data_IF_031906028118
#
_entry.id   IF_031906028118
#
_cell.length_a   1.000
_cell.length_b   1.000
_cell.length_c   1.000
_cell.angle_alpha   90.00
_cell.angle_beta   90.00
_cell.angle_gamma   90.00
#
_symmetry.space_group_name_H-M   'P 1'
#
loop_
_entity.id
_entity.type
_entity.pdbx_description
1 polymer ?
#
# COMPACT_ATOMS: atom_id res chain seq x y z
N UNK A 1 -13.54 15.46 -5.34
CA UNK A 1 -13.13 15.08 -6.14
C UNK A 1 -12.49 13.82 -5.23
N UNK A 2 -12.16 12.83 -5.05
CA UNK A 2 -11.26 12.04 -4.24
C UNK A 2 -9.77 11.98 -4.64
N UNK A 3 -9.48 11.38 -3.43
CA UNK A 3 -7.81 11.42 -3.23
C UNK A 3 -7.02 10.01 -3.78
N UNK A 4 -7.96 9.13 -3.62
CA UNK A 4 -7.43 7.56 -3.53
C UNK A 4 -7.29 7.00 -4.35
N UNK A 5 -6.38 5.85 -4.52
CA UNK A 5 -6.05 5.05 -5.62
C UNK A 5 -6.31 4.28 -7.01
N UNK A 6 -7.77 4.27 -6.31
CA UNK A 6 -8.35 3.58 -7.28
C UNK A 6 -9.57 4.73 -8.36
N UNK A 7 -10.04 5.68 -7.65
CA UNK A 7 -10.79 6.62 -8.13
C UNK A 7 -10.23 7.84 -8.17
N UNK A 8 -9.27 8.59 -7.74
CA UNK A 8 -8.72 9.45 -7.14
C UNK A 8 -7.24 10.29 -7.43
N UNK A 9 -6.95 11.52 -7.38
CA UNK A 9 -5.54 11.95 -7.46
C UNK A 9 -4.49 11.12 -8.05
N UNK A 10 -4.27 10.17 -6.44
CA UNK A 10 -3.33 9.90 -6.53
C UNK A 10 -3.32 7.94 -7.63
N UNK A 11 -4.52 8.16 -8.05
CA UNK A 11 -4.71 6.89 -9.02
C UNK A 11 -4.23 7.45 -10.38
N UNK A 12 -4.71 8.70 -10.34
CA UNK A 12 -4.34 9.43 -11.55
C UNK A 12 -2.38 9.69 -11.67
N UNK A 13 -2.00 10.17 -10.24
CA UNK A 13 -0.45 10.22 -10.54
C UNK A 13 0.22 8.77 -10.62
N UNK A 14 -0.42 7.45 -9.75
CA UNK A 14 0.24 6.59 -10.47
C UNK A 14 0.24 6.40 -11.79
N UNK A 15 -0.66 6.47 -12.64
CA UNK A 15 -0.79 6.30 -14.16
C UNK A 15 0.36 6.92 -15.01
N UNK A 16 0.71 8.28 -14.33
CA UNK A 16 1.09 8.84 -15.04
C UNK A 16 2.68 8.62 -14.78
N UNK A 17 3.05 8.41 -13.41
CA UNK A 17 4.92 7.47 -13.17
C UNK A 17 4.56 6.23 -14.07
N UNK A 18 3.55 5.12 -14.01
CA UNK A 18 3.78 4.16 -15.00
C UNK A 18 3.95 4.52 -16.64
N UNK A 19 3.22 5.18 -17.18
CA UNK A 19 3.63 6.06 -18.57
C UNK A 19 4.51 6.22 -18.31
N UNK A 20 5.72 7.01 -17.69
CA UNK A 20 7.11 8.06 -17.51
C UNK A 20 8.15 6.91 -17.42
N UNK A 21 7.97 5.98 -16.53
CA UNK A 21 9.18 4.75 -16.61
C UNK A 21 9.22 3.94 -17.62
N UNK A 22 7.93 4.25 -18.97
CA UNK A 22 8.10 3.14 -19.76
C UNK A 22 7.95 4.07 -20.84
N UNK A 23 7.76 4.80 -21.08
CA UNK A 23 7.66 6.49 -22.46
C UNK A 23 8.84 7.18 -21.91
N UNK A 24 9.76 7.63 -20.75
CA UNK A 24 10.49 8.47 -20.80
C UNK A 24 9.97 9.47 -19.90
N UNK A 25 10.92 9.83 -18.74
CA UNK A 25 10.75 10.60 -18.03
C UNK A 25 9.70 11.69 -17.82
N UNK A 26 9.68 12.44 -18.71
CA UNK A 26 8.87 13.49 -19.19
C UNK A 26 7.47 13.44 -20.66
N UNK A 27 7.37 12.02 -20.87
CA UNK A 27 6.44 11.60 -21.20
C UNK A 27 5.02 12.12 -20.64
N UNK A 28 4.71 12.61 -19.32
CA UNK A 28 3.66 13.18 -18.92
C UNK A 28 4.78 14.40 -18.09
N UNK A 29 4.54 15.27 -18.88
CA UNK A 29 5.36 16.67 -18.37
C UNK A 29 4.74 16.53 -16.40
N UNK A 30 6.29 17.72 -15.68
CA UNK A 30 6.05 17.71 -14.51
C UNK A 30 4.90 18.98 -13.99
N UNK A 31 4.98 19.62 -15.08
CA UNK A 31 4.04 21.08 -15.15
C UNK A 31 2.90 20.63 -14.72
N UNK A 32 1.80 19.30 -15.21
CA UNK A 32 0.89 19.00 -15.21
C UNK A 32 1.33 17.99 -14.14
N UNK A 33 2.07 17.24 -13.63
CA UNK A 33 1.85 16.75 -12.26
C UNK A 33 1.87 17.56 -10.62
N UNK A 34 3.15 18.42 -10.78
CA UNK A 34 3.57 19.29 -9.99
C UNK A 34 1.66 19.83 -9.00
N UNK A 35 1.32 20.62 -9.76
CA UNK A 35 0.34 21.32 -9.40
C UNK A 35 -1.24 20.28 -8.84
N UNK A 36 -1.45 19.10 -9.37
CA UNK A 36 -1.58 17.71 -8.49
C UNK A 36 -0.95 17.24 -7.23
N UNK A 37 -0.21 16.76 -6.86
CA UNK A 37 0.41 16.89 -6.12
C UNK A 37 0.54 17.64 -4.96
N UNK A 38 0.94 18.97 -5.31
CA UNK A 38 0.41 20.11 -4.39
C UNK A 38 -1.74 19.94 -4.08
N UNK A 39 -2.33 19.45 -4.75
CA UNK A 39 -3.83 19.73 -4.53
C UNK A 39 -3.68 18.67 -3.50
N UNK A 40 -2.86 17.81 -3.79
CA UNK A 40 -3.72 16.25 -2.69
C UNK A 40 -2.65 17.25 -1.44
N UNK A 41 -1.48 17.46 -1.15
CA UNK A 41 -0.84 17.97 0.26
C UNK A 41 -1.89 18.54 0.69
N UNK A 42 -2.33 19.65 0.23
CA UNK A 42 -3.75 20.94 0.64
C UNK A 42 -4.51 20.22 1.16
N UNK A 43 -4.98 18.96 0.10
CA UNK A 43 -6.11 18.33 0.75
C UNK A 43 -6.09 17.48 1.65
N UNK A 44 -5.22 16.97 1.80
CA UNK A 44 -4.99 16.07 3.47
C UNK A 44 -4.77 16.59 4.60
N UNK A 45 -3.79 18.31 4.38
CA UNK A 45 -3.97 19.12 5.21
C UNK A 45 -4.97 19.59 5.95
N UNK A 46 -5.46 20.46 4.86
CA UNK A 46 -7.20 20.52 5.26
C UNK A 46 -8.11 19.92 5.80
N UNK A 47 -7.88 18.36 5.11
CA UNK A 47 -8.95 17.15 5.72
C UNK A 47 -7.98 16.76 6.97
N UNK A 48 -7.07 16.83 7.37
CA UNK A 48 -6.40 16.76 8.76
C UNK A 48 -6.73 17.74 10.04
N UNK A 49 -7.46 18.46 9.42
CA UNK A 49 -7.78 19.98 10.83
C UNK A 49 -8.56 19.36 11.66
N UNK A 50 -9.44 18.45 11.93
CA UNK A 50 -10.55 17.44 13.17
C UNK A 50 -9.30 16.08 13.62
N UNK A 51 -8.02 15.85 13.09
CA UNK A 51 -7.35 14.51 13.26
C UNK A 51 -6.24 15.15 13.81
N UNK A 52 -6.13 14.54 15.87
CA UNK A 52 -4.95 14.92 16.17
C UNK A 52 -3.67 13.83 15.55
N UNK A 53 -2.21 14.67 15.71
CA UNK A 53 -1.38 13.91 15.48
C UNK A 53 -1.06 13.08 14.16
N UNK A 54 -2.01 13.79 12.98
CA UNK A 54 -1.68 13.16 11.51
C UNK A 54 -1.77 14.18 10.72
N UNK A 55 -0.99 14.47 10.15
CA UNK A 55 -0.53 15.85 9.39
C UNK A 55 -1.95 15.82 8.11
N UNK A 56 -1.65 14.65 7.06
CA UNK A 56 -2.31 14.56 6.03
C UNK A 56 -3.61 13.39 6.35
N UNK A 57 -4.36 13.87 6.06
CA UNK A 57 -5.93 13.01 6.66
C UNK A 57 -7.01 13.03 4.86
N UNK A 58 -7.35 11.86 4.89
CA UNK A 58 -8.51 12.00 3.78
C UNK A 58 -9.45 10.90 3.80
N UNK A 59 -10.88 11.32 2.97
CA UNK A 59 -12.35 10.47 3.54
C UNK A 59 -12.59 10.03 1.65
N UNK A 60 -12.64 8.90 1.95
CA UNK A 60 -13.68 8.23 0.32
C UNK A 60 -14.76 7.64 1.31
N UNK A 61 -16.34 8.07 0.73
CA UNK A 61 -17.45 8.15 0.80
C UNK A 61 -17.93 9.10 2.10
N UNK A 62 -17.03 9.44 2.79
CA UNK A 62 -17.21 10.17 4.36
C UNK A 62 -16.15 9.64 5.48
N UNK A 63 -15.72 8.22 4.79
CA UNK A 63 -14.92 7.38 5.75
C UNK A 63 -12.93 7.91 5.66
N UNK A 64 -12.74 7.51 6.81
CA UNK A 64 -11.39 7.84 6.95
C UNK A 64 -10.60 6.42 6.69
N UNK A 65 -10.44 5.56 5.59
CA UNK A 65 -9.56 4.59 5.29
C UNK A 65 -7.73 5.00 5.13
N UNK A 66 -7.53 3.88 5.86
CA UNK A 66 -6.28 3.51 6.06
C UNK A 66 -5.28 2.92 5.28
N UNK A 67 -6.22 1.76 4.64
CA UNK A 67 -5.16 0.98 3.33
C UNK A 67 -5.22 1.31 2.13
N UNK A 68 -4.23 0.45 1.19
CA UNK A 68 -4.13 1.12 -0.15
C UNK A 68 -5.04 1.41 -1.17
N UNK A 69 -6.22 0.44 -1.26
CA UNK A 69 -6.83 0.65 -2.27
C UNK A 69 -7.65 1.98 -1.76
N UNK A 70 -8.42 3.18 -1.22
CA UNK A 70 -9.15 3.67 -0.50
C UNK A 70 -8.60 4.83 0.18
N UNK A 71 -7.79 4.61 0.87
CA UNK A 71 -6.75 5.23 2.33
C UNK A 71 -5.68 5.61 2.34
N UNK A 72 -5.36 6.48 3.46
CA UNK A 72 -3.96 6.81 3.10
C UNK A 72 -2.92 6.05 3.32
N UNK A 73 -2.51 4.86 2.97
CA UNK A 73 -1.58 3.94 2.65
C UNK A 73 -1.03 3.99 1.09
N UNK A 74 -2.17 3.90 0.32
CA UNK A 74 -2.09 4.26 -0.92
C UNK A 74 -2.06 5.31 -1.11
N UNK A 75 -2.30 6.45 -0.74
CA UNK A 75 -2.11 7.61 -0.89
C UNK A 75 -0.39 8.50 -0.93
N UNK A 76 -0.01 7.72 0.17
CA UNK A 76 1.33 8.09 1.09
C UNK A 76 2.29 7.24 -0.24
N UNK A 77 1.99 6.06 -0.71
CA UNK A 77 2.66 5.10 -1.31
C UNK A 77 3.04 5.92 -2.63
N UNK A 78 1.81 6.66 -3.36
CA UNK A 78 2.18 7.55 -4.41
C UNK A 78 2.98 8.75 -4.41
N UNK A 79 2.87 9.33 -2.90
CA UNK A 79 3.61 10.64 -2.49
C UNK A 79 5.10 10.51 -2.73
N UNK A 80 5.60 9.33 -1.91
CA UNK A 80 6.84 8.63 -2.29
C UNK A 80 7.51 8.47 -3.14
N UNK A 81 7.30 8.34 -4.47
CA UNK A 81 7.33 8.43 -5.74
C UNK A 81 8.16 9.96 -6.48
N UNK A 82 7.78 10.92 -5.67
CA UNK A 82 8.50 12.25 -5.98
C UNK A 82 8.84 13.12 -5.46
N UNK A 83 9.65 13.83 -6.09
CA UNK A 83 10.58 14.67 -5.10
C UNK A 83 9.49 16.07 -4.29
N UNK A 84 9.59 15.48 -3.10
CA UNK A 84 8.76 16.54 -1.78
C UNK A 84 9.92 17.37 -1.27
N UNK A 85 9.16 19.03 -1.28
CA UNK A 85 9.65 19.80 -0.23
C UNK A 85 9.90 18.96 1.07
N UNK A 86 10.46 19.76 1.85
CA UNK A 86 11.36 19.44 3.44
C UNK A 86 9.89 19.52 4.18
N UNK A 87 8.73 20.14 3.78
CA UNK A 87 7.38 20.04 4.85
C UNK A 87 6.84 19.48 4.43
N UNK A 88 6.35 19.04 2.86
CA UNK A 88 5.56 18.53 2.55
C UNK A 88 5.96 16.88 2.83
N UNK A 89 7.45 16.35 2.79
CA UNK A 89 8.39 15.24 3.78
C UNK A 89 7.95 14.73 4.92
N UNK A 90 8.23 16.11 5.83
CA UNK A 90 7.75 16.10 7.10
C UNK A 90 6.38 15.50 7.64
N UNK A 91 5.30 15.97 6.53
CA UNK A 91 3.68 15.73 6.54
C UNK A 91 3.62 14.23 5.90
N UNK A 92 4.32 13.61 5.21
CA UNK A 92 4.33 12.61 4.57
C UNK A 92 4.81 11.35 6.23
N UNK A 93 5.98 11.66 6.26
CA UNK A 93 6.48 11.25 7.56
C UNK A 93 5.57 11.05 8.75
N UNK A 94 4.90 12.24 8.84
CA UNK A 94 4.17 12.67 10.68
C UNK A 94 2.59 11.62 9.82
N UNK A 95 2.57 11.26 9.09
CA UNK A 95 1.02 10.46 8.27
C UNK A 95 1.59 9.00 8.69
N UNK A 96 2.78 8.42 8.33
CA UNK A 96 3.51 7.41 8.68
C UNK A 96 3.21 7.10 9.67
N UNK A 97 4.04 7.72 11.03
CA UNK A 97 3.76 7.57 12.05
C UNK A 97 2.46 7.13 12.53
N UNK A 98 1.77 8.17 12.52
CA UNK A 98 0.28 7.73 12.75
C UNK A 98 -0.16 6.35 12.10
N UNK A 99 -0.05 6.07 10.86
CA UNK A 99 -0.37 5.01 10.20
C UNK A 99 0.04 3.46 10.71
N UNK A 100 1.40 3.45 11.93
CA UNK A 100 2.05 2.69 12.38
C UNK A 100 1.42 2.88 13.88
N UNK A 101 1.03 4.14 14.47
CA UNK A 101 0.09 3.92 15.62
C UNK A 101 -1.42 3.14 16.00
N UNK A 102 -2.06 3.25 14.35
CA UNK A 102 -2.61 2.39 14.52
C UNK A 102 -3.36 0.94 13.98
N UNK A 103 -2.08 0.14 14.36
CA UNK A 103 -2.07 -1.13 14.70
C UNK A 103 -2.75 -1.99 15.95
N UNK A 104 -3.74 -3.08 15.49
CA UNK A 104 -3.81 -3.35 16.77
C UNK A 104 -3.33 -4.00 17.73
N UNK A 105 -3.15 -3.84 19.10
CA UNK A 105 -2.18 -4.37 20.22
C UNK A 105 -1.95 -5.72 19.93
N UNK A 106 -2.74 -7.19 19.65
CA UNK A 106 -2.36 -8.21 19.49
C UNK A 106 -1.45 -8.74 18.27
N UNK A 107 -2.62 -8.22 17.04
CA UNK A 107 -1.90 -9.37 16.29
C UNK A 107 -1.07 -8.52 15.25
N UNK A 108 -1.00 -7.05 15.50
CA UNK A 108 -0.29 -6.51 14.76
C UNK A 108 -0.87 -5.49 13.37
N UNK A 109 -1.67 -6.17 13.36
CA UNK A 109 -2.35 -5.36 12.00
C UNK A 109 -2.89 -4.51 11.72
N UNK A 110 -3.60 -3.95 10.42
CA UNK A 110 -4.34 -2.59 10.62
C UNK A 110 -5.91 -2.41 10.27
N UNK A 111 -6.74 -1.08 10.80
CA UNK A 111 -8.35 -1.80 10.66
C UNK A 111 -8.20 -1.07 9.31
N UNK A 112 -9.24 -1.59 8.65
CA UNK A 112 -9.58 -0.70 6.86
C UNK A 112 -9.27 0.72 7.01
N UNK A 113 -10.31 1.31 8.51
CA UNK A 113 -10.51 2.56 8.78
C UNK A 113 -10.68 2.80 10.03
N UNK A 114 -10.49 4.28 9.97
CA UNK A 114 -10.74 4.87 11.93
C UNK A 114 -11.61 4.05 12.47
N UNK A 115 -11.31 3.76 13.27
CA UNK A 115 -12.40 3.38 14.53
C UNK A 115 -12.92 1.96 14.19
N UNK A 116 -12.50 1.45 13.17
CA UNK A 116 -12.58 0.27 13.05
C UNK A 116 -12.26 -1.05 13.80
N UNK A 117 -12.88 -1.69 14.61
CA UNK A 117 -12.24 -2.85 15.60
C UNK A 117 -12.25 -4.08 15.16
N UNK A 118 -12.75 -4.15 13.36
CA UNK A 118 -12.50 -5.61 13.34
C UNK A 118 -11.07 -6.37 11.95
N UNK A 119 -10.62 -6.81 13.38
CA UNK A 119 -9.43 -7.29 12.65
C UNK A 119 -9.75 -8.77 12.05
N UNK A 120 -9.90 -8.48 10.63
CA UNK A 120 -10.00 -9.52 9.55
C UNK A 120 -8.98 -9.41 8.65
N UNK A 121 -9.11 -8.55 7.63
CA UNK A 121 -8.55 -7.90 6.53
C UNK A 121 -6.67 -8.23 6.95
N UNK A 122 -6.46 -8.81 6.06
CA UNK A 122 -4.89 -9.35 5.62
C UNK A 122 -4.77 -9.04 4.04
N UNK A 123 -4.97 -7.57 3.91
CA UNK A 123 -5.30 -7.55 2.50
C UNK A 123 -4.32 -6.70 1.46
N UNK A 124 -3.85 -6.43 -0.08
CA UNK A 124 -3.28 -5.63 -0.06
C UNK A 124 -4.51 -3.95 -0.03
N UNK A 125 -5.63 -3.99 -0.36
CA UNK A 125 -5.99 -2.92 -0.07
C UNK A 125 -6.48 -2.19 1.64
N UNK A 126 -6.55 -3.18 2.57
CA UNK A 126 -7.12 -3.24 3.60
C UNK A 126 -5.48 -4.05 4.53
N UNK A 127 -5.44 -3.59 5.47
CA UNK A 127 -4.52 -4.27 6.38
C UNK A 127 -3.37 -4.70 6.07
N UNK A 128 -2.23 -5.35 6.53
CA UNK A 128 -0.94 -5.36 6.79
C UNK A 128 -0.06 -5.45 5.37
N UNK A 129 -0.83 -6.20 4.27
CA UNK A 129 -0.06 -6.20 3.22
C UNK A 129 0.15 -4.91 2.37
N UNK A 130 -1.09 -4.32 2.66
CA UNK A 130 -1.05 -2.35 1.89
C UNK A 130 0.31 -2.03 2.58
N UNK A 131 0.04 -1.75 3.93
CA UNK A 131 1.24 -1.29 4.84
C UNK A 131 2.97 -1.63 5.01
N UNK A 132 2.91 -2.74 4.61
CA UNK A 132 4.12 -3.61 4.72
C UNK A 132 4.83 -2.84 3.07
N UNK A 133 4.17 -3.03 2.01
CA UNK A 133 4.42 -2.30 1.32
C UNK A 133 4.53 -0.88 1.15
N UNK A 134 3.94 0.16 1.76
CA UNK A 134 4.09 1.33 1.60
C UNK A 134 5.11 1.85 2.99
N UNK A 135 5.28 0.97 3.82
CA UNK A 135 6.34 1.16 4.39
C UNK A 135 7.68 0.79 4.61
N UNK A 136 7.95 -0.37 2.90
CA UNK A 136 9.07 -0.37 2.53
C UNK A 136 9.29 0.80 1.60
N UNK A 137 8.21 1.32 0.96
CA UNK A 137 9.17 1.98 -0.38
C UNK A 137 9.57 3.13 0.88
N UNK A 138 8.97 3.55 2.09
CA UNK A 138 8.87 4.85 2.83
C UNK A 138 10.40 4.75 3.33
N UNK A 139 10.75 3.08 3.65
CA UNK A 139 12.00 2.97 3.75
C UNK A 139 13.08 3.38 3.41
N UNK A 140 13.15 3.14 1.97
CA UNK A 140 13.80 3.54 0.87
C UNK A 140 14.31 5.09 0.26
N UNK A 141 13.14 5.84 0.69
CA UNK A 141 13.33 6.75 0.78
C UNK A 141 13.72 7.62 2.00
N UNK A 142 13.75 7.55 3.11
CA UNK A 142 14.02 7.93 4.46
C UNK A 142 14.83 6.80 4.97
N UNK A 143 16.16 6.71 4.36
CA UNK A 143 16.99 5.74 5.02
C UNK A 143 17.19 5.92 6.71
N UNK A 144 16.90 7.13 7.47
CA UNK A 144 17.66 7.34 8.58
C UNK A 144 16.39 7.02 9.40
N UNK A 145 15.08 6.74 8.92
CA UNK A 145 14.41 6.61 9.92
C UNK A 145 14.08 4.80 10.31
N UNK A 146 14.57 4.18 10.84
CA UNK A 146 14.84 3.16 10.94
C UNK A 146 13.50 2.68 11.66
N UNK A 147 12.72 3.26 12.34
CA UNK A 147 11.30 2.74 12.51
C UNK A 147 10.34 2.50 11.37
N UNK A 148 10.65 3.32 10.32
CA UNK A 148 9.47 2.58 8.68
C UNK A 148 10.02 1.35 8.48
N UNK A 149 11.27 0.83 8.65
CA UNK A 149 11.63 -0.37 8.01
C UNK A 149 11.96 -1.11 8.83
N UNK A 150 11.49 -0.99 10.50
CA UNK A 150 10.93 -2.14 11.51
C UNK A 150 9.59 -2.47 11.51
N UNK A 151 8.77 -1.35 11.72
CA UNK A 151 7.11 -1.15 11.13
C UNK A 151 7.04 -2.01 9.57
N UNK A 152 7.89 -1.91 8.61
CA UNK A 152 7.48 -2.67 7.50
C UNK A 152 7.51 -4.32 7.61
N UNK A 153 8.54 -4.42 8.05
CA UNK A 153 8.85 -6.05 8.63
C UNK A 153 7.31 -6.72 9.56
N UNK A 154 7.30 -6.03 10.84
CA UNK A 154 6.91 -6.00 11.75
C UNK A 154 5.26 -6.59 10.64
N UNK A 155 4.93 -5.56 9.67
CA UNK A 155 3.53 -5.65 9.22
C UNK A 155 4.40 -7.00 8.09
N UNK A 156 5.10 -7.56 7.17
CA UNK A 156 5.36 -8.47 6.69
C UNK A 156 5.61 -10.06 7.91
N UNK A 157 5.57 -9.89 9.02
CA UNK A 157 5.32 -10.63 10.12
C UNK A 157 3.69 -11.31 10.35
N UNK A 158 2.90 -10.22 10.21
CA UNK A 158 1.48 -10.27 10.46
C UNK A 158 0.89 -10.87 8.64
N UNK A 159 1.39 -10.39 7.72
CA UNK A 159 0.91 -11.27 6.28
C UNK A 159 1.41 -12.59 6.39
N UNK A 160 2.65 -12.77 7.13
CA UNK A 160 3.14 -14.66 7.14
C UNK A 160 2.33 -15.55 7.84
N UNK A 161 1.85 -14.90 8.77
CA UNK A 161 0.92 -15.78 10.01
C UNK A 161 -0.18 -16.14 9.19
N UNK A 162 -1.05 -15.16 8.86
CA UNK A 162 -2.55 -14.38 8.49
C UNK A 162 -2.64 -14.54 6.84
N UNK A 163 -1.78 -14.20 6.10
CA UNK A 163 -1.46 -13.42 4.61
C UNK A 163 -2.02 -15.00 3.73
N UNK A 164 -2.44 -16.03 4.24
CA UNK A 164 -3.11 -17.65 3.25
C UNK A 164 -4.49 -17.06 3.78
N UNK A 165 -5.12 -16.27 2.46
CA UNK A 165 -6.72 -15.90 2.90
C UNK A 165 -7.35 -17.26 1.65
N UNK A 166 -8.34 -17.03 1.98
CA UNK A 166 -9.52 -18.06 1.51
C UNK A 166 -9.93 -17.52 -0.34
N UNK A 167 -8.86 -16.86 -0.81
CA UNK A 167 -9.09 -15.77 -2.38
C UNK A 167 -7.52 -16.01 -2.89
N UNK A 168 -7.92 -15.73 -4.36
CA UNK A 168 -7.37 -15.49 -5.56
C UNK A 168 -6.84 -13.68 -5.61
N UNK A 169 -6.16 -13.48 -6.81
CA UNK A 169 -5.90 -11.82 -7.19
C UNK A 169 -5.07 -11.51 -6.29
N UNK A 170 -4.78 -10.23 -7.04
CA UNK A 170 -3.80 -9.44 -6.50
C UNK A 170 -4.87 -8.10 -5.30
N UNK A 171 -5.43 -8.00 -5.44
CA UNK A 171 -6.15 -6.70 -4.48
C UNK A 171 -6.58 -7.35 -2.89
N UNK A 172 -7.01 -8.51 -3.22
CA UNK A 172 -7.82 -9.55 -1.78
C UNK A 172 -7.39 -10.31 -1.45
N UNK A 173 -6.24 -11.36 -2.32
CA UNK A 173 -5.97 -12.37 -2.28
C UNK A 173 -4.84 -12.45 -2.24
N UNK A 174 -4.17 -13.66 -1.99
CA UNK A 174 -3.28 -14.33 -1.75
C UNK A 174 -1.59 -14.27 -2.49
N UNK A 175 -1.75 -14.02 -3.98
CA UNK A 175 -0.45 -13.66 -4.85
C UNK A 175 -0.87 -12.02 -4.69
N UNK A 176 -1.66 -11.04 -4.27
CA UNK A 176 -1.55 -9.45 -3.54
C UNK A 176 -0.56 -9.78 -2.94
N UNK A 177 -0.50 -10.52 -1.67
CA UNK A 177 -0.21 -10.67 -0.67
C UNK A 177 1.62 -11.15 -0.28
N UNK A 178 1.63 -11.83 -1.52
CA UNK A 178 3.23 -12.43 -1.72
C UNK A 178 4.24 -11.07 -1.86
N UNK A 179 3.66 -10.04 -2.72
CA UNK A 179 4.35 -8.79 -3.30
C UNK A 179 4.80 -7.97 -1.66
N UNK A 180 3.98 -8.04 -0.39
CA UNK A 180 4.72 -7.92 0.54
C UNK A 180 6.15 -8.50 0.96
N UNK A 181 5.93 -9.71 0.76
CA UNK A 181 7.35 -10.61 0.71
C UNK A 181 8.39 -9.64 -0.46
N UNK A 182 7.93 -9.75 -1.40
CA UNK A 182 9.08 -9.28 -2.42
C UNK A 182 9.42 -7.76 -2.19
N UNK A 183 8.50 -7.00 -2.04
CA UNK A 183 9.04 -5.45 -1.26
C UNK A 183 9.70 -5.61 0.18
N UNK A 184 9.60 -6.46 0.89
CA UNK A 184 10.65 -6.51 2.10
C UNK A 184 12.01 -7.40 1.39
N UNK A 185 11.70 -8.34 0.80
CA UNK A 185 13.40 -8.79 0.48
C UNK A 185 13.65 -7.38 -0.46
N UNK A 186 13.20 -6.54 -1.63
CA UNK A 186 14.01 -5.54 -2.31
C UNK A 186 14.67 -4.54 -1.03
N UNK A 187 13.72 -4.36 -0.13
CA UNK A 187 14.00 -3.33 0.96
C UNK A 187 15.14 -4.00 1.99
N UNK A 188 15.37 -5.35 2.14
CA UNK A 188 16.13 -6.12 2.87
C UNK A 188 16.89 -6.99 2.84
N UNK A 189 17.23 -7.31 1.39
CA UNK A 189 17.89 -8.01 0.63
C UNK A 189 18.12 -9.77 1.45
N UNK A 190 17.59 -9.97 2.43
CA UNK A 190 17.23 -10.89 3.19
C UNK A 190 17.00 -12.37 2.87
N UNK A 191 17.16 -13.64 2.34
CA UNK A 191 16.36 -14.42 1.26
C UNK A 191 15.05 -15.11 2.03
N UNK A 192 15.43 -14.92 3.37
CA UNK A 192 13.83 -15.11 3.97
C UNK A 192 12.12 -14.78 3.29
N UNK A 193 12.27 -13.49 2.65
CA UNK A 193 11.34 -12.72 2.56
C UNK A 193 10.87 -13.65 0.80
N UNK A 194 12.31 -13.64 0.13
CA UNK A 194 12.21 -14.34 -1.22
C UNK A 194 11.76 -15.84 -0.91
N UNK A 195 11.77 -16.51 0.13
CA UNK A 195 11.61 -18.02 0.55
C UNK A 195 9.95 -17.88 0.75
N UNK A 196 9.55 -16.89 1.71
CA UNK A 196 7.73 -16.79 1.84
C UNK A 196 7.45 -16.26 0.42
N UNK A 197 7.71 -15.53 -0.24
CA UNK A 197 7.10 -14.74 -1.10
C UNK A 197 6.63 -16.73 -2.15
N UNK A 198 8.01 -17.16 -2.79
CA UNK A 198 8.31 -18.56 -3.22
C UNK A 198 7.06 -19.27 -2.21
N UNK A 199 6.98 -19.82 -1.25
CA UNK A 199 5.80 -20.58 -0.19
C UNK A 199 4.37 -19.83 -0.94
N UNK A 200 4.15 -18.74 -0.77
CA UNK A 200 2.70 -18.50 -0.82
C UNK A 200 3.00 -18.32 -2.73
N UNK A 201 3.76 -18.16 -3.77
CA UNK A 201 3.41 -18.99 -4.57
C UNK A 201 2.94 -20.24 -4.93
N UNK A 202 4.00 -21.42 -4.40
CA UNK A 202 3.28 -23.04 -4.18
C UNK A 202 2.39 -23.12 -3.92
N UNK A 203 1.65 -21.96 -2.78
CA UNK A 203 0.23 -22.66 -1.92
C UNK A 203 -0.79 -21.89 -3.10
N UNK A 204 -0.26 -21.15 -3.97
CA UNK A 204 -1.34 -20.82 -5.17
C UNK A 204 -1.42 -21.67 -6.15
N UNK A 205 -0.21 -22.37 -6.81
CA UNK A 205 -0.31 -23.03 -7.78
C UNK A 205 -0.59 -24.33 -7.34
N UNK A 206 -1.53 -24.90 -6.14
CA UNK A 206 -1.53 -25.83 -5.42
C UNK A 206 -3.14 -25.86 -5.54
N UNK A 207 -3.86 -24.20 -5.13
CA UNK A 207 -5.11 -24.20 -4.55
C UNK A 207 -5.87 -22.95 -5.58
N UNK A 208 -5.36 -22.25 -6.59
CA UNK A 208 -6.09 -21.31 -7.49
C UNK A 208 -6.93 -21.72 -7.84
N UNK A 209 -7.47 -22.67 -8.45
CA UNK A 209 -8.47 -23.76 -9.06
C UNK A 209 -9.63 -23.46 -8.29
N UNK A 210 -9.53 -23.94 -6.68
CA UNK A 210 -10.32 -24.00 -5.60
C UNK A 210 -10.94 -22.99 -5.02
N UNK A 211 -10.32 -22.16 -5.16
CA UNK A 211 -9.68 -20.73 -4.38
C UNK A 211 -10.84 -19.58 -5.29
N UNK A 212 -10.90 -19.99 -6.54
CA UNK A 212 -11.23 -18.90 -8.01
C UNK A 212 -12.75 -18.75 -7.84
N UNK A 213 -12.95 -17.74 -8.03
CA UNK A 213 -14.46 -17.25 -8.09
C UNK A 213 -15.36 -16.73 -9.39
N UNK A 214 -16.33 -16.02 -9.28
CA UNK A 214 -16.93 -16.59 -11.01
C UNK A 214 -16.49 -15.25 -11.69
N UNK A 215 -15.51 -14.38 -10.83
CA UNK A 215 -14.95 -13.44 -11.80
C UNK A 215 -13.24 -14.26 -12.47
N UNK A 216 -13.35 -14.99 -12.52
CA UNK A 216 -12.25 -15.97 -12.40
C UNK A 216 -10.48 -15.31 -12.98
N UNK A 217 -11.22 -15.00 -13.83
CA UNK A 217 -9.93 -14.24 -14.88
C UNK A 217 -9.55 -12.88 -14.95
N UNK A 218 -10.11 -12.04 -14.06
CA UNK A 218 -9.31 -10.39 -13.80
C UNK A 218 -8.43 -10.09 -13.24
N UNK A 219 -7.78 -9.06 -13.68
CA UNK A 219 -5.89 -8.76 -12.71
C UNK A 219 -5.88 -8.62 -11.68
N UNK A 220 -7.04 -7.65 -10.79
CA UNK A 220 -7.26 -7.49 -9.54
C UNK A 220 -7.89 -8.40 -8.37
N UNK A 221 -8.73 -9.22 -9.14
CA UNK A 221 -9.53 -10.52 -8.16
C UNK A 221 -9.40 -12.32 -8.86
N UNK A 222 -8.96 -12.02 -9.91
CA UNK A 222 -8.61 -13.59 -10.76
C UNK A 222 -7.66 -14.15 -11.02
N UNK A 223 -7.99 -15.22 -11.62
CA UNK A 223 -6.20 -15.74 -11.92
C UNK A 223 -5.16 -15.19 -12.75
N UNK A 224 -6.13 -13.97 -13.53
CA UNK A 224 -5.08 -13.21 -14.10
C UNK A 224 -3.89 -12.57 -13.52
N UNK A 225 -4.31 -12.17 -12.15
CA UNK A 225 -3.61 -11.49 -10.99
C UNK A 225 -2.12 -12.42 -10.49
N UNK A 226 -3.24 -13.86 -10.13
CA UNK A 226 -2.12 -15.24 -10.01
C UNK A 226 -0.83 -15.27 -11.11
N UNK A 227 -1.11 -15.56 -12.48
CA UNK A 227 -0.45 -15.50 -12.94
C UNK A 227 0.69 -14.32 -13.31
N UNK A 228 0.88 -13.46 -12.84
CA UNK A 228 1.63 -12.14 -12.84
C UNK A 228 3.30 -12.46 -12.31
N UNK A 229 4.06 -13.00 -13.36
CA UNK A 229 5.65 -13.04 -12.10
C UNK A 229 5.84 -12.36 -11.16
N UNK A 230 6.08 -13.20 -9.73
CA UNK A 230 6.78 -12.58 -9.07
C UNK A 230 8.44 -12.65 -8.98
N UNK A 231 8.93 -11.51 -10.32
CA UNK A 231 9.75 -11.16 -10.62
C UNK A 231 10.38 -9.80 -9.61
#
# INVERSE_FOLDING_TARGET
MSYDLLYGRAGFLWGALFVNKHLGDDAVPKDILMPIIDAVLAGGRAGASDVEDCPLMYRWHGTRYLGAANGLAGILHVLLHFPLPREDAEDVKGTLRYLMSKRFPHSGNYPSSEGNPRDKLVQWGHGATGMAITLSKAAQVFPNDRELRDAAIEAGEVVWKSGLVKKVGLADGVSGNAYAFLSLYRLTKESIYEERAKSFASFMYDNAKSLASANGYSLSQGLAGDSMPLV
#
